data_IF_164135485106
#
_entry.id   IF_164135485106
#
_cell.length_a   1.000
_cell.length_b   1.000
_cell.length_c   1.000
_cell.angle_alpha   90.00
_cell.angle_beta   90.00
_cell.angle_gamma   90.00
#
_symmetry.space_group_name_H-M   'P 1'
#
loop_
_entity.id
_entity.type
_entity.pdbx_description
1 polymer ?
#
# COMPACT_ATOMS: atom_id res chain seq x y z
N UNK A 1 15.43 -2.81 -18.28
CA UNK A 1 13.81 -3.78 -18.63
C UNK A 1 13.85 -4.09 -16.85
N UNK A 2 14.93 -4.08 -16.62
CA UNK A 2 15.32 -4.66 -14.80
C UNK A 2 14.09 -3.82 -13.54
N UNK A 3 14.51 -2.29 -13.89
CA UNK A 3 13.71 -1.68 -13.21
C UNK A 3 12.51 -1.89 -12.32
N UNK A 4 11.43 -2.40 -13.32
CA UNK A 4 10.17 -2.73 -13.11
C UNK A 4 10.39 -3.67 -11.76
N UNK A 5 10.98 -4.68 -12.46
CA UNK A 5 10.62 -6.07 -11.53
C UNK A 5 10.68 -5.59 -9.66
N UNK A 6 12.14 -5.30 -9.58
CA UNK A 6 12.86 -4.98 -8.65
C UNK A 6 11.77 -3.48 -7.79
N UNK A 7 11.21 -2.96 -8.32
CA UNK A 7 9.82 -2.22 -7.67
C UNK A 7 8.73 -3.00 -7.38
N UNK A 8 8.66 -3.92 -7.93
CA UNK A 8 7.47 -4.81 -7.52
C UNK A 8 8.14 -5.74 -6.34
N UNK A 9 8.75 -6.26 -6.39
CA UNK A 9 9.66 -6.96 -5.57
C UNK A 9 9.32 -6.01 -4.11
N UNK A 10 10.10 -5.04 -3.76
CA UNK A 10 9.99 -4.05 -2.91
C UNK A 10 8.87 -3.78 -2.06
N UNK A 11 7.80 -3.23 -3.25
CA UNK A 11 6.55 -3.20 -3.06
C UNK A 11 5.85 -4.59 -2.24
N UNK A 12 6.06 -5.72 -2.66
CA UNK A 12 5.54 -7.26 -1.87
C UNK A 12 6.61 -7.24 -0.71
N UNK A 13 8.00 -7.27 -0.70
CA UNK A 13 8.73 -7.50 0.41
C UNK A 13 8.48 -7.01 1.62
N UNK A 14 8.52 -5.54 1.68
CA UNK A 14 7.85 -4.23 2.54
C UNK A 14 6.08 -3.79 2.77
N UNK A 15 5.33 -4.36 2.35
CA UNK A 15 3.91 -4.26 2.04
C UNK A 15 3.78 -2.92 1.38
N UNK A 16 4.74 -2.06 0.57
CA UNK A 16 4.21 -0.81 0.27
C UNK A 16 3.04 -0.61 -0.49
N UNK A 17 2.55 0.51 0.18
CA UNK A 17 1.76 1.43 -0.98
C UNK A 17 1.83 1.22 -2.15
N UNK A 18 1.07 1.15 -3.23
CA UNK A 18 1.37 1.48 -4.34
C UNK A 18 2.20 2.33 -5.19
N UNK A 19 1.49 3.47 -4.46
CA UNK A 19 2.31 5.08 -4.26
C UNK A 19 3.55 5.28 -4.78
N UNK A 20 4.63 4.57 -3.73
CA UNK A 20 5.48 4.01 -3.67
C UNK A 20 6.50 5.05 -4.60
N UNK A 21 5.57 4.47 -5.89
CA UNK A 21 6.68 4.63 -7.13
C UNK A 21 6.73 5.65 -8.00
N UNK A 22 5.52 6.87 -7.15
CA UNK A 22 5.16 8.11 -7.67
C UNK A 22 5.90 9.34 -6.57
N UNK A 23 7.08 9.02 -5.40
CA UNK A 23 6.82 9.97 -4.25
C UNK A 23 8.34 10.35 -5.06
N UNK A 24 8.20 11.88 -4.72
CA UNK A 24 8.73 12.76 -5.44
C UNK A 24 10.20 12.24 -4.91
N UNK A 25 10.40 12.49 -3.87
CA UNK A 25 12.20 12.20 -3.76
C UNK A 25 12.62 10.59 -3.71
N UNK A 26 11.83 9.70 -4.23
CA UNK A 26 12.10 8.38 -5.13
C UNK A 26 12.77 8.57 -6.00
N UNK A 27 11.72 9.52 -7.03
CA UNK A 27 11.82 9.54 -8.18
C UNK A 27 13.17 10.81 -8.19
N UNK A 28 13.66 11.79 -7.40
CA UNK A 28 14.59 12.46 -7.72
C UNK A 28 16.04 11.74 -7.50
N UNK A 29 15.93 10.58 -6.22
CA UNK A 29 16.90 9.76 -5.88
C UNK A 29 16.95 8.87 -6.99
N UNK A 30 16.51 8.33 -8.24
CA UNK A 30 16.55 7.63 -9.29
C UNK A 30 17.11 8.14 -10.28
N UNK A 31 16.54 9.72 -10.69
CA UNK A 31 17.13 10.56 -11.39
C UNK A 31 18.21 10.99 -11.20
N UNK A 32 18.73 11.31 -10.02
CA UNK A 32 20.02 11.58 -9.97
C UNK A 32 21.51 10.33 -9.79
N UNK A 33 20.88 8.96 -9.78
CA UNK A 33 21.07 7.91 -9.96
C UNK A 33 21.33 7.51 -11.54
N UNK A 34 19.86 7.47 -12.11
CA UNK A 34 19.97 7.29 -13.49
C UNK A 34 18.93 8.28 -14.49
N UNK A 35 18.64 9.14 -15.23
CA UNK A 35 17.92 10.15 -15.78
C UNK A 35 17.18 8.81 -16.60
N UNK A 36 18.05 7.92 -17.34
CA UNK A 36 16.88 7.19 -18.41
C UNK A 36 15.92 6.36 -17.79
N UNK A 37 15.86 5.76 -16.63
CA UNK A 37 15.09 5.10 -15.73
C UNK A 37 14.22 5.98 -15.86
N UNK A 38 13.47 4.97 -16.50
CA UNK A 38 11.58 5.30 -16.45
C UNK A 38 10.93 4.71 -15.56
N UNK A 39 10.40 5.51 -14.65
CA UNK A 39 9.61 5.61 -13.15
C UNK A 39 8.44 5.38 -13.86
N UNK A 40 7.72 3.99 -13.33
CA UNK A 40 5.72 3.29 -13.56
C UNK A 40 5.02 4.42 -13.20
N UNK A 41 3.80 4.02 -13.22
CA UNK A 41 2.84 4.90 -12.58
C UNK A 41 2.35 3.96 -11.43
N UNK A 42 1.03 4.49 -10.43
CA UNK A 42 0.72 3.42 -9.65
C UNK A 42 -0.19 2.73 -10.21
N UNK A 43 -0.70 2.78 -11.29
CA UNK A 43 -1.43 1.84 -11.72
C UNK A 43 -1.14 0.53 -12.50
N UNK A 44 0.31 0.92 -13.37
CA UNK A 44 1.43 0.42 -14.05
C UNK A 44 1.87 -1.15 -12.84
N UNK A 45 2.51 -0.28 -11.72
CA UNK A 45 2.62 -1.34 -10.42
C UNK A 45 1.61 -2.14 -9.83
N UNK A 46 -0.02 -1.80 -9.96
CA UNK A 46 -0.85 -2.45 -9.67
C UNK A 46 -0.81 -3.95 -10.41
N UNK A 47 -0.74 -3.49 -11.88
CA UNK A 47 -1.11 -4.56 -12.57
C UNK A 47 0.12 -5.72 -12.41
N UNK A 48 1.62 -5.14 -12.59
CA UNK A 48 2.86 -5.65 -12.40
C UNK A 48 2.63 -6.35 -11.22
N UNK A 49 2.38 -6.42 -10.27
CA UNK A 49 2.21 -6.72 -8.67
C UNK A 49 1.35 -7.53 -8.82
N UNK A 50 0.00 -7.43 -9.71
CA UNK A 50 -1.27 -8.40 -9.72
C UNK A 50 -0.83 -9.61 -10.67
N UNK A 51 0.06 -9.42 -12.03
CA UNK A 51 0.44 -10.65 -12.61
C UNK A 51 1.63 -11.48 -11.56
N UNK A 52 2.67 -10.58 -10.55
CA UNK A 52 3.15 -11.90 -9.78
C UNK A 52 2.39 -12.80 -8.69
N UNK A 53 1.18 -11.98 -8.04
CA UNK A 53 0.16 -12.67 -7.36
C UNK A 53 -0.39 -13.81 -8.28
N UNK A 54 -1.05 -13.83 -9.37
CA UNK A 54 -1.50 -14.89 -10.06
C UNK A 54 -0.73 -15.94 -10.71
N UNK A 55 0.99 -15.46 -10.94
CA UNK A 55 1.79 -16.18 -11.06
C UNK A 55 1.88 -17.60 -10.02
N UNK A 56 2.18 -17.25 -8.56
CA UNK A 56 2.49 -17.28 -7.20
C UNK A 56 1.14 -18.61 -7.20
N UNK A 57 0.18 -17.76 -7.41
CA UNK A 57 -1.14 -18.24 -7.19
C UNK A 57 -1.41 -19.90 -7.94
N UNK A 58 -0.99 -20.00 -9.24
CA UNK A 58 -0.95 -20.95 -9.94
C UNK A 58 -0.09 -21.56 -9.81
N UNK A 59 1.29 -21.51 -9.43
CA UNK A 59 2.06 -22.48 -8.52
C UNK A 59 1.67 -23.11 -7.36
N UNK A 60 1.26 -22.41 -6.34
CA UNK A 60 -0.27 -22.64 -4.97
C UNK A 60 -0.51 -23.93 -5.53
N UNK A 61 -1.36 -23.23 -6.86
CA UNK A 61 -2.44 -24.36 -7.45
C UNK A 61 -1.64 -26.08 -7.97
N UNK A 62 -1.09 -26.16 -8.37
CA UNK A 62 -0.03 -27.07 -9.06
C UNK A 62 0.29 -27.59 -8.03
N UNK A 63 1.35 -27.47 -6.87
CA UNK A 63 1.71 -27.59 -6.18
C UNK A 63 0.88 -28.40 -5.05
N UNK A 64 -0.77 -28.10 -4.80
CA UNK A 64 -1.69 -28.47 -4.15
C UNK A 64 -2.26 -29.44 -5.02
N UNK A 65 -2.16 -30.08 -6.38
CA UNK A 65 -2.59 -30.82 -7.04
C UNK A 65 -1.53 -32.23 -7.18
N UNK A 66 -0.75 -31.24 -6.52
CA UNK A 66 0.47 -33.09 -6.40
C UNK A 66 0.25 -33.79 -5.52
N UNK A 67 -0.35 -33.40 -4.47
CA UNK A 67 -0.60 -33.81 -3.29
C UNK A 67 -1.64 -34.37 -2.94
N UNK A 68 -1.75 -36.09 -3.43
CA UNK A 68 -2.95 -36.98 -3.26
C UNK A 68 -3.73 -36.63 -2.33
N UNK A 69 -3.36 -36.56 -0.93
CA UNK A 69 -4.07 -36.24 0.25
C UNK A 69 -4.75 -35.11 0.33
N UNK A 70 -6.01 -35.54 1.50
CA UNK A 70 -6.96 -33.87 1.50
C UNK A 70 -5.48 -33.07 2.25
N UNK A 71 -5.34 -31.60 2.04
CA UNK A 71 -5.16 -30.63 2.78
C UNK A 71 -6.40 -29.62 2.58
N UNK A 72 -6.04 -29.16 4.14
CA UNK A 72 -6.80 -27.52 4.82
C UNK A 72 -5.70 -26.45 4.71
N UNK A 73 -6.16 -25.50 4.16
CA UNK A 73 -5.40 -23.95 4.06
C UNK A 73 -6.51 -23.31 4.87
N UNK A 74 -6.00 -22.91 6.03
CA UNK A 74 -6.35 -21.42 6.60
C UNK A 74 -6.09 -20.13 6.70
N UNK A 75 -6.62 -19.11 5.91
CA UNK A 75 -6.33 -17.76 5.78
C UNK A 75 -7.10 -16.96 6.90
N UNK A 76 -6.17 -16.16 7.80
CA UNK A 76 -7.08 -15.33 8.72
C UNK A 76 -7.30 -14.05 7.54
N UNK A 77 -8.61 -13.84 7.28
CA UNK A 77 -8.73 -12.34 6.85
C UNK A 77 -9.71 -11.44 8.26
N UNK A 78 -9.12 -10.83 8.73
CA UNK A 78 -10.21 -10.29 9.29
C UNK A 78 -10.04 -8.29 8.42
N UNK A 79 -11.51 -8.04 8.19
CA UNK A 79 -11.88 -7.10 7.86
C UNK A 79 -11.41 -5.87 9.38
N UNK A 80 -10.70 -4.90 9.68
CA UNK A 80 -11.41 -3.63 9.95
C UNK A 80 -11.89 -2.86 9.60
N UNK A 81 -12.91 -2.47 10.05
CA UNK A 81 -13.92 -1.60 9.67
C UNK A 81 -13.53 0.23 10.03
N UNK A 82 -12.67 0.46 9.15
CA UNK A 82 -12.15 2.01 9.68
C UNK A 82 -13.27 3.32 9.05
N UNK A 83 -13.93 2.78 9.39
CA UNK A 83 -15.51 3.97 8.94
C UNK A 83 -15.81 4.22 10.05
N UNK A 84 -15.32 3.25 11.30
CA UNK A 84 -15.86 3.87 13.05
C UNK A 84 -15.01 4.37 13.30
N UNK A 85 -13.68 4.09 13.33
CA UNK A 85 -12.66 4.69 14.04
C UNK A 85 -12.20 5.79 13.37
N UNK A 86 -12.18 6.42 12.32
CA UNK A 86 -12.34 7.50 11.54
C UNK A 86 -13.07 8.38 12.14
N UNK A 87 -14.52 8.00 12.07
CA UNK A 87 -15.79 9.01 12.33
C UNK A 87 -15.28 9.31 14.10
N UNK A 88 -15.28 8.61 14.73
CA UNK A 88 -14.85 8.74 15.90
C UNK A 88 -13.60 9.29 16.86
N UNK A 89 -12.48 9.58 16.06
CA UNK A 89 -10.89 10.22 16.30
C UNK A 89 -11.83 11.73 15.68
N UNK A 90 -12.17 11.90 14.02
CA UNK A 90 -12.72 13.16 14.18
C UNK A 90 -14.02 13.73 14.68
N UNK A 91 -14.84 12.52 15.67
CA UNK A 91 -15.82 13.56 16.60
C UNK A 91 -15.04 14.30 17.62
N UNK A 92 -14.14 13.63 18.34
CA UNK A 92 -13.14 13.43 19.56
C UNK A 92 -12.43 15.02 19.20
N UNK A 93 -11.49 14.64 17.80
CA UNK A 93 -11.04 16.32 17.50
C UNK A 93 -11.73 17.45 17.39
N UNK A 94 -13.36 17.48 16.96
CA UNK A 94 -14.43 18.73 16.92
C UNK A 94 -14.79 18.77 18.20
N UNK A 95 -15.11 18.10 19.16
CA UNK A 95 -15.71 18.21 20.75
C UNK A 95 -14.27 19.24 21.28
N UNK A 96 -13.33 18.74 21.04
CA UNK A 96 -12.16 19.32 21.55
C UNK A 96 -11.47 21.03 21.34
N UNK A 97 -12.09 21.50 20.45
CA UNK A 97 -11.77 22.31 19.91
C UNK A 97 -12.64 23.86 20.10
N UNK A 98 -13.29 23.64 21.47
CA UNK A 98 -14.72 24.24 21.83
C UNK A 98 -13.92 25.18 23.35
N UNK A 99 -12.82 25.67 23.61
CA UNK A 99 -12.32 26.82 24.60
C UNK A 99 -11.10 27.75 24.30
N UNK A 100 -11.31 28.70 23.80
CA UNK A 100 -10.73 30.24 24.19
C UNK A 100 -11.14 30.96 23.19
N UNK A 101 -12.30 31.24 22.85
CA UNK A 101 -12.38 32.78 22.32
C UNK A 101 -13.44 33.68 23.71
N UNK A 102 -12.76 34.34 24.27
CA UNK A 102 -13.25 35.48 24.77
C UNK A 102 -12.30 36.57 25.34
N UNK A 103 -11.74 37.84 24.90
CA UNK A 103 -11.03 39.26 25.61
C UNK A 103 -11.10 39.90 24.30
N UNK A 104 -11.51 40.40 23.50
CA UNK A 104 -11.58 41.73 22.69
C UNK A 104 -11.91 43.25 23.78
N UNK A 105 -11.59 43.42 24.32
CA UNK A 105 -11.47 44.61 24.62
C UNK A 105 -10.91 45.96 25.01
N UNK A 106 -11.29 46.89 23.93
CA UNK A 106 -10.91 47.79 23.83
C UNK A 106 -9.94 48.96 24.07
N UNK A 107 -8.85 49.56 23.34
CA UNK A 107 -8.67 50.81 23.84
C UNK A 107 -7.96 51.50 22.27
#
# INVERSE_FOLDING_TARGET
MISREKFVEAIIEHDLSYSFVEYKKIRACLDYVNPEVIMPSRNTSVVDVQKVHFKEKEKLRQASAKIPNRVCLTSDCWTADEDELLKETMSNVIDGTSASESGVDKL
#
